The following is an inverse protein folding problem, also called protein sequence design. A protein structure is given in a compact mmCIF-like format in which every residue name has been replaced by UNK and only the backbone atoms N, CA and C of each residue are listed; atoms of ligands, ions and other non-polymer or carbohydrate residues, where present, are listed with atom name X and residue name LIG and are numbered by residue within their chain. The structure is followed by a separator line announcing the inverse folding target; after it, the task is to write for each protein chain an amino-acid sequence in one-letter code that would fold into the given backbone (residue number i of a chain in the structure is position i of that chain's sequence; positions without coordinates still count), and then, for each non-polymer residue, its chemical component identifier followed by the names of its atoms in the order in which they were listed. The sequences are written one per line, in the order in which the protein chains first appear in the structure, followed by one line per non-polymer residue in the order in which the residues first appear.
data_IF_667920090035
#
_entry.id   IF_667920090035
#
_cell.length_a   1.000
_cell.length_b   1.000
_cell.length_c   1.000
_cell.angle_alpha   90.00
_cell.angle_beta   90.00
_cell.angle_gamma   90.00
#
_symmetry.space_group_name_H-M   'P 1'
#
loop_
_entity.id
_entity.type
_entity.pdbx_description
1 polymer ?
#
# COMPACT_ATOMS: atom_id res chain seq x y z
N UNK A 1 -15.60 86.02 -7.59
CA UNK A 1 -17.11 85.99 -7.68
C UNK A 1 -17.39 84.33 -7.59
N UNK A 2 -18.31 83.75 -6.97
CA UNK A 2 -18.50 82.06 -6.53
C UNK A 2 -17.88 81.32 -6.02
N UNK A 3 -18.25 81.67 -4.13
CA UNK A 3 -18.05 80.41 -3.35
C UNK A 3 -19.17 79.36 -3.75
N UNK A 4 -19.75 78.21 -2.69
CA UNK A 4 -18.69 77.14 -2.88
C UNK A 4 -20.58 75.85 -2.71
N UNK A 5 -20.13 74.52 -2.96
CA UNK A 5 -21.18 73.99 -2.68
C UNK A 5 -20.38 72.82 -1.72
N UNK A 6 -20.51 73.05 -0.49
CA UNK A 6 -20.35 72.23 1.00
C UNK A 6 -21.54 71.14 0.78
N UNK A 7 -20.82 69.52 0.65
CA UNK A 7 -21.45 68.82 1.54
C UNK A 7 -20.20 68.00 2.35
N UNK A 8 -20.93 68.27 3.85
CA UNK A 8 -20.40 67.51 5.00
C UNK A 8 -20.91 66.08 5.09
N UNK A 9 -20.24 64.93 5.19
CA UNK A 9 -20.91 64.11 6.11
C UNK A 9 -19.48 63.39 6.97
N UNK A 10 -18.73 63.15 7.34
CA UNK A 10 -18.68 62.80 8.89
C UNK A 10 -18.84 61.39 8.88
N UNK A 11 -17.74 60.85 9.50
CA UNK A 11 -17.72 59.81 10.19
C UNK A 11 -17.82 58.58 10.38
N UNK A 12 -16.94 56.94 10.54
CA UNK A 12 -17.49 55.46 10.47
C UNK A 12 -16.18 55.44 10.32
N UNK A 13 -15.18 55.54 11.76
CA UNK A 13 -14.23 54.65 12.46
C UNK A 13 -14.47 53.35 12.28
N UNK A 14 -15.11 52.35 11.75
CA UNK A 14 -15.61 51.21 12.68
C UNK A 14 -14.00 50.16 12.14
N UNK A 15 -13.57 50.42 13.78
CA UNK A 15 -12.53 49.55 13.71
C UNK A 15 -13.69 47.89 14.07
N UNK A 16 -13.27 47.10 13.68
CA UNK A 16 -13.96 46.06 13.04
C UNK A 16 -13.23 44.82 14.46
N UNK A 17 -13.89 44.73 15.60
CA UNK A 17 -12.98 43.88 16.80
C UNK A 17 -12.68 42.75 16.12
N UNK A 18 -11.02 42.30 16.75
CA UNK A 18 -10.49 41.45 16.57
C UNK A 18 -11.42 40.04 17.00
N UNK A 19 -12.06 39.30 16.09
CA UNK A 19 -12.71 38.06 15.81
C UNK A 19 -11.00 36.85 16.22
N UNK A 20 -10.85 36.20 17.64
CA UNK A 20 -9.80 35.42 16.95
C UNK A 20 -9.92 34.77 15.80
N UNK A 21 -9.04 34.41 15.26
CA UNK A 21 -8.73 33.60 14.04
C UNK A 21 -9.21 32.28 14.77
N UNK A 22 -10.45 31.99 14.75
CA UNK A 22 -11.21 30.62 15.67
C UNK A 22 -9.70 29.35 15.22
N UNK A 23 -9.32 29.19 16.40
CA UNK A 23 -8.42 27.78 16.25
C UNK A 23 -8.41 26.89 14.78
N UNK A 24 -8.10 27.37 13.73
CA UNK A 24 -8.58 26.25 12.58
C UNK A 24 -7.32 25.09 13.75
N UNK A 25 -8.31 24.04 13.99
CA UNK A 25 -7.69 23.11 14.53
C UNK A 25 -6.69 22.57 13.44
N UNK A 26 -5.48 22.46 13.87
CA UNK A 26 -4.33 21.39 12.86
C UNK A 26 -4.92 20.49 13.24
N UNK A 27 -5.94 19.78 12.08
CA UNK A 27 -5.66 18.84 11.30
C UNK A 27 -4.72 18.18 11.39
N UNK A 28 -3.80 17.45 11.99
CA UNK A 28 -2.70 16.74 11.70
C UNK A 28 -2.54 15.94 10.42
N UNK A 29 -2.14 16.69 9.37
CA UNK A 29 -2.37 16.05 8.21
C UNK A 29 -1.70 14.73 8.25
N UNK A 30 -1.00 14.02 9.09
CA UNK A 30 -1.16 12.87 9.08
C UNK A 30 -1.17 12.14 11.03
N UNK A 31 -3.12 12.44 10.91
CA UNK A 31 -3.34 11.78 12.27
C UNK A 31 -3.44 10.35 12.13
N UNK A 32 -3.88 9.69 13.58
CA UNK A 32 -3.96 7.93 13.33
C UNK A 32 -4.99 7.89 11.92
N UNK A 33 -6.12 8.55 12.27
CA UNK A 33 -7.05 7.97 11.03
C UNK A 33 -6.16 8.04 9.64
N UNK A 34 -5.99 8.93 9.35
CA UNK A 34 -5.12 9.12 7.86
C UNK A 34 -4.19 8.56 8.08
N UNK A 35 -3.20 7.89 8.90
CA UNK A 35 -2.29 6.77 8.52
C UNK A 35 -3.21 5.18 8.32
N UNK A 36 -4.11 5.24 9.02
CA UNK A 36 -5.28 3.75 8.64
C UNK A 36 -5.55 4.26 7.29
N UNK A 37 -6.59 5.33 7.10
CA UNK A 37 -6.99 5.33 5.48
C UNK A 37 -5.74 4.89 4.51
N UNK A 38 -4.38 5.59 4.54
CA UNK A 38 -3.07 5.16 3.62
C UNK A 38 -2.98 3.64 3.63
N UNK A 39 -3.01 3.01 4.90
CA UNK A 39 -2.95 1.03 4.89
C UNK A 39 -3.90 0.75 4.44
N UNK A 40 -5.40 1.13 4.74
CA UNK A 40 -6.06 -0.12 4.21
C UNK A 40 -6.15 0.14 2.56
N UNK A 41 -6.05 1.54 1.96
CA UNK A 41 -5.91 1.54 0.48
C UNK A 41 -4.70 1.33 -0.38
N UNK A 42 -3.49 1.34 0.15
CA UNK A 42 -2.56 0.75 -0.09
C UNK A 42 -1.32 -0.52 0.35
N UNK A 43 -2.62 -1.78 0.85
CA UNK A 43 -2.42 -2.90 1.53
C UNK A 43 -2.66 -3.94 0.23
N UNK A 44 -1.50 -4.64 0.13
CA UNK A 44 -1.46 -5.50 -0.96
C UNK A 44 -2.39 -6.68 -0.79
N UNK A 45 -2.97 -7.44 -1.59
CA UNK A 45 -4.00 -8.38 -1.18
C UNK A 45 -3.49 -9.95 -1.62
N UNK A 46 -3.73 -11.01 -0.67
CA UNK A 46 -3.23 -12.37 -0.71
C UNK A 46 -4.02 -12.92 -2.11
N UNK A 47 -5.44 -12.65 -2.10
CA UNK A 47 -6.25 -13.14 -3.50
C UNK A 47 -5.56 -12.00 -4.83
N UNK A 48 -5.10 -11.23 -4.91
CA UNK A 48 -4.86 -10.85 -6.04
C UNK A 48 -3.21 -11.21 -6.94
N UNK A 49 -2.27 -11.20 -5.69
CA UNK A 49 -1.06 -12.36 -5.59
C UNK A 49 -0.85 -13.09 -6.24
N UNK A 50 -2.24 -14.37 -5.71
CA UNK A 50 -2.26 -15.90 -5.72
C UNK A 50 -3.22 -15.76 -7.40
N UNK A 51 -3.94 -14.54 -7.59
CA UNK A 51 -4.45 -14.78 -8.83
C UNK A 51 -3.45 -14.49 -10.37
N UNK A 52 -2.74 -13.28 -10.01
CA UNK A 52 -1.52 -13.21 -10.58
C UNK A 52 -0.63 -13.86 -11.01
N UNK A 53 -0.13 -15.03 -10.00
CA UNK A 53 0.52 -16.18 -10.03
C UNK A 53 0.00 -17.41 -10.91
N UNK A 54 -1.34 -17.63 -10.83
CA UNK A 54 -2.39 -18.20 -11.65
C UNK A 54 -2.11 -17.96 -13.08
N UNK A 55 -2.22 -16.61 -13.58
CA UNK A 55 -1.90 -16.20 -14.93
C UNK A 55 -0.44 -16.81 -15.25
N UNK A 56 0.46 -16.16 -14.76
CA UNK A 56 2.18 -16.52 -14.62
C UNK A 56 2.84 -16.61 -13.58
N UNK A 57 3.72 -17.73 -13.46
CA UNK A 57 4.73 -17.56 -12.33
C UNK A 57 5.40 -16.80 -12.14
N UNK A 58 5.61 -15.77 -10.94
CA UNK A 58 6.21 -14.96 -10.53
C UNK A 58 5.64 -13.46 -10.66
N UNK A 59 4.28 -13.34 -11.61
CA UNK A 59 3.26 -11.93 -11.20
C UNK A 59 3.50 -11.49 -10.25
N UNK A 60 2.80 -12.54 -9.33
CA UNK A 60 2.20 -12.12 -7.83
C UNK A 60 3.70 -11.95 -7.00
N UNK A 61 5.06 -11.82 -6.99
CA UNK A 61 5.64 -11.85 -6.25
C UNK A 61 6.12 -10.37 -7.07
N UNK A 62 5.92 -10.02 -8.30
CA UNK A 62 6.23 -8.61 -9.01
C UNK A 62 4.71 -7.83 -8.60
N UNK A 63 3.61 -8.41 -8.70
CA UNK A 63 2.56 -7.46 -7.25
C UNK A 63 2.82 -6.79 -6.13
N UNK A 64 3.68 -8.27 -5.69
CA UNK A 64 4.15 -8.20 -4.18
C UNK A 64 5.61 -7.06 -4.12
N UNK A 65 5.88 -6.60 -5.23
CA UNK A 65 7.19 -5.74 -5.51
C UNK A 65 8.65 -6.83 -5.04
N UNK A 66 8.55 -7.79 -5.20
CA UNK A 66 9.57 -8.60 -5.02
C UNK A 66 9.97 -9.22 -6.37
N UNK A 67 10.98 -8.18 -6.89
CA UNK A 67 10.34 -8.54 -8.11
C UNK A 67 12.24 -9.82 -8.66
N UNK A 68 12.95 -10.04 -7.80
CA UNK A 68 13.87 -11.24 -7.93
C UNK A 68 13.08 -12.29 -8.02
N UNK A 69 12.55 -12.33 -7.38
CA UNK A 69 11.79 -13.86 -6.93
C UNK A 69 10.27 -13.71 -8.22
N UNK A 70 10.02 -12.82 -8.57
CA UNK A 70 9.92 -12.76 -9.86
C UNK A 70 10.13 -13.10 -11.16
N UNK A 71 11.23 -12.63 -11.27
CA UNK A 71 11.89 -13.21 -12.56
C UNK A 71 12.61 -14.52 -12.06
N UNK A 72 12.79 -14.66 -11.22
CA UNK A 72 13.57 -16.01 -10.90
C UNK A 72 12.51 -17.14 -11.33
N UNK A 73 11.41 -16.98 -10.79
CA UNK A 73 10.26 -17.96 -11.30
C UNK A 73 9.99 -17.88 -12.90
N UNK A 74 9.60 -16.47 -13.23
CA UNK A 74 9.38 -16.63 -14.77
C UNK A 74 10.62 -17.10 -15.56
N UNK A 75 11.78 -16.91 -14.84
CA UNK A 75 12.90 -17.79 -15.89
C UNK A 75 12.87 -19.10 -15.49
N UNK A 76 12.23 -19.82 -14.56
CA UNK A 76 12.23 -21.22 -14.63
C UNK A 76 10.82 -21.94 -14.81
N UNK A 77 9.86 -20.86 -14.83
CA UNK A 77 8.56 -21.27 -16.25
C UNK A 77 9.36 -21.74 -17.95
N UNK A 78 10.02 -20.66 -18.02
CA UNK A 78 10.31 -20.54 -19.36
C UNK A 78 11.21 -21.63 -19.65
N UNK A 79 12.08 -22.05 -18.95
CA UNK A 79 12.91 -23.18 -19.12
C UNK A 79 12.28 -24.38 -19.14
N UNK A 80 11.55 -24.31 -17.92
CA UNK A 80 10.69 -25.83 -17.96
C UNK A 80 9.57 -25.76 -19.18
N UNK A 81 8.55 -24.68 -19.68
CA UNK A 81 8.26 -25.05 -21.03
C UNK A 81 8.97 -25.37 -22.26
N UNK A 82 10.28 -25.10 -22.23
CA UNK A 82 11.41 -24.85 -23.22
C UNK A 82 11.87 -26.79 -22.83
N UNK A 83 12.29 -26.95 -21.67
CA UNK A 83 12.51 -28.41 -21.89
C UNK A 83 11.20 -29.18 -21.83
N UNK A 84 10.37 -29.11 -21.12
CA UNK A 84 8.22 -29.82 -22.04
C UNK A 84 8.56 -29.52 -23.48
N UNK A 85 8.49 -28.70 -23.81
CA UNK A 85 8.80 -29.00 -25.36
C UNK A 85 9.40 -29.87 -26.54
N UNK A 86 10.60 -29.77 -25.68
CA UNK A 86 11.84 -30.40 -26.84
C UNK A 86 11.51 -31.63 -25.88
N UNK A 87 10.87 -32.13 -24.98
CA UNK A 87 10.43 -33.30 -24.77
C UNK A 87 9.27 -34.05 -25.44
N UNK A 88 8.60 -33.59 -25.41
CA UNK A 88 7.35 -33.65 -26.56
C UNK A 88 7.78 -33.83 -28.34
N UNK A 89 8.40 -32.50 -28.68
CA UNK A 89 9.05 -33.25 -30.34
C UNK A 89 9.93 -34.02 -30.12
N UNK A 90 10.54 -34.64 -29.05
CA UNK A 90 11.56 -35.30 -29.12
C UNK A 90 11.11 -37.30 -28.46
N UNK A 91 10.11 -36.84 -28.54
CA UNK A 91 9.23 -38.09 -27.58
C UNK A 91 9.92 -38.81 -26.55
N UNK A 92 10.66 -38.08 -25.79
CA UNK A 92 11.37 -38.26 -24.59
C UNK A 92 10.63 -38.31 -23.26
N UNK A 93 9.85 -39.18 -22.59
CA UNK A 93 9.03 -39.06 -21.43
C UNK A 93 10.02 -38.49 -20.45
N UNK A 94 10.93 -38.97 -20.23
CA UNK A 94 11.74 -38.09 -19.18
C UNK A 94 11.83 -36.73 -19.20
N UNK A 95 12.36 -36.25 -20.42
CA UNK A 95 12.63 -35.19 -20.45
C UNK A 95 11.58 -33.99 -20.33
N UNK A 96 10.25 -34.41 -20.85
CA UNK A 96 9.07 -34.43 -20.49
C UNK A 96 8.69 -33.80 -19.28
N UNK A 97 8.78 -34.95 -18.21
CA UNK A 97 8.62 -35.01 -16.97
C UNK A 97 9.43 -33.99 -16.14
N UNK A 98 10.69 -33.84 -16.22
CA UNK A 98 11.57 -33.02 -16.05
C UNK A 98 11.20 -31.57 -16.21
N UNK A 99 10.70 -31.23 -17.18
CA UNK A 99 9.88 -30.13 -17.63
C UNK A 99 8.91 -29.67 -16.95
N UNK A 100 8.13 -30.65 -16.83
CA UNK A 100 6.86 -30.75 -16.00
C UNK A 100 6.81 -30.41 -14.28
N UNK A 101 7.84 -31.06 -14.14
CA UNK A 101 8.65 -30.78 -12.59
C UNK A 101 9.10 -29.15 -12.62
N UNK A 102 9.56 -28.40 -13.23
CA UNK A 102 9.86 -27.15 -13.16
C UNK A 102 9.22 -26.42 -13.57
N UNK A 103 7.85 -26.66 -14.39
CA UNK A 103 6.77 -26.29 -14.32
C UNK A 103 6.13 -25.95 -13.13
N UNK A 104 5.23 -27.12 -12.44
CA UNK A 104 4.83 -27.29 -11.56
C UNK A 104 5.40 -26.65 -10.19
N UNK A 105 6.74 -26.45 -9.93
CA UNK A 105 7.36 -26.01 -9.21
C UNK A 105 7.49 -25.28 -8.76
N UNK A 106 7.46 -23.79 -10.48
CA UNK A 106 7.41 -22.57 -10.39
C UNK A 106 5.96 -21.88 -10.09
N UNK A 107 5.02 -22.43 -10.41
CA UNK A 107 3.56 -22.24 -9.91
C UNK A 107 3.36 -22.47 -8.50
N UNK A 108 4.13 -23.50 -7.72
CA UNK A 108 3.53 -23.64 -6.21
C UNK A 108 4.76 -22.72 -5.91
N UNK A 109 6.02 -22.52 -6.06
CA UNK A 109 7.05 -21.86 -4.83
C UNK A 109 6.60 -20.41 -5.79
N UNK A 110 6.47 -19.66 -6.66
CA UNK A 110 5.72 -18.56 -7.09
C UNK A 110 4.64 -17.74 -6.05
N UNK A 111 3.68 -18.47 -5.86
CA UNK A 111 2.66 -18.72 -5.30
C UNK A 111 3.18 -18.53 -3.61
N UNK A 112 3.63 -19.05 -3.06
CA UNK A 112 4.19 -19.34 -1.71
C UNK A 112 4.68 -18.15 -1.63
N UNK A 113 6.01 -17.93 -2.26
CA UNK A 113 6.63 -16.36 -2.29
C UNK A 113 6.00 -15.40 -2.70
N UNK A 114 5.11 -15.10 -3.09
CA UNK A 114 4.31 -13.78 -3.59
C UNK A 114 3.39 -13.51 -2.47
N UNK A 115 2.99 -14.65 -1.60
CA UNK A 115 1.94 -14.48 -0.43
C UNK A 115 2.64 -13.77 0.79
N UNK A 116 4.09 -14.88 0.96
CA UNK A 116 5.13 -14.07 1.82
C UNK A 116 5.19 -12.76 1.27
N UNK A 117 5.77 -12.61 0.32
CA UNK A 117 6.01 -11.27 0.18
C UNK A 117 5.01 -10.05 0.41
N UNK A 118 3.34 -10.33 0.09
CA UNK A 118 2.31 -9.51 0.49
C UNK A 118 2.38 -9.15 1.87
N UNK A 119 2.47 -10.84 2.61
CA UNK A 119 2.97 -10.41 4.33
C UNK A 119 4.09 -9.70 4.57
N UNK A 120 4.91 -9.52 4.17
CA UNK A 120 5.95 -8.99 4.54
C UNK A 120 6.10 -7.30 4.11
N UNK A 121 5.07 -7.05 2.94
CA UNK A 121 4.93 -5.35 2.75
C UNK A 121 3.73 -5.28 3.06
N UNK A 122 2.36 -5.34 3.69
CA UNK A 122 1.99 -4.85 4.73
C UNK A 122 2.14 -4.66 5.74
N UNK A 123 3.37 -5.80 6.56
CA UNK A 123 4.10 -5.76 7.68
C UNK A 123 4.48 -4.27 8.10
N UNK A 124 5.67 -4.33 6.83
CA UNK A 124 6.19 -3.38 6.48
C UNK A 124 5.57 -1.70 6.62
N UNK A 125 4.75 -1.61 5.39
CA UNK A 125 3.46 -0.56 5.59
C UNK A 125 3.32 -0.16 6.61
N UNK A 126 2.72 -1.01 7.72
CA UNK A 126 1.93 -1.35 8.81
C UNK A 126 2.89 -0.55 9.91
N UNK A 127 3.95 -0.82 10.19
CA UNK A 127 5.54 -0.48 10.66
C UNK A 127 5.66 1.26 10.16
N UNK A 128 5.56 1.67 9.12
CA UNK A 128 6.10 2.54 8.31
C UNK A 128 5.12 3.75 8.92
N UNK A 129 3.73 3.81 8.57
CA UNK A 129 2.62 4.03 9.31
C UNK A 129 2.35 3.61 10.89
N UNK A 130 3.15 3.24 11.37
CA UNK A 130 2.82 3.02 12.99
C UNK A 130 1.06 2.94 13.51
N UNK A 131 0.73 2.02 12.42
CA UNK A 131 -0.97 2.26 12.56
C UNK A 131 -1.17 0.88 13.78
N UNK A 132 -1.71 1.27 14.47
CA UNK A 132 -1.56 1.02 16.27
C UNK A 132 -0.63 0.85 17.20
N UNK A 133 0.10 2.26 17.49
CA UNK A 133 1.31 2.47 18.38
C UNK A 133 0.04 3.11 19.23
N UNK A 134 -0.57 4.41 18.61
CA UNK A 134 -1.65 5.37 19.33
C UNK A 134 -3.17 4.79 19.54
N UNK A 135 -3.31 4.07 20.41
CA UNK A 135 -4.23 3.69 21.48
C UNK A 135 -3.99 4.80 22.46
N UNK A 136 -4.47 5.74 22.59
CA UNK A 136 -4.34 6.62 23.99
C UNK A 136 -5.02 5.51 25.01
N UNK A 137 -4.31 5.55 26.20
CA UNK A 137 -4.86 4.71 27.42
C UNK A 137 -5.84 5.75 28.12
N UNK A 138 -7.27 5.73 27.19
CA UNK A 138 -8.52 6.05 27.83
C UNK A 138 -8.73 4.62 28.80
N UNK A 139 -7.63 4.44 29.97
CA UNK A 139 -8.37 3.07 30.89
C UNK A 139 -8.17 4.12 31.80
N UNK A 140 -9.27 3.81 32.90
CA UNK A 140 -9.54 4.74 34.08
C UNK A 140 -7.91 4.58 34.59
N UNK A 141 -7.10 5.80 35.08
CA UNK A 141 -6.67 5.86 35.77
C UNK A 141 -7.15 5.98 37.44
N UNK A 142 -6.74 4.06 37.68
CA UNK A 142 -7.61 4.25 38.87
C UNK A 142 -6.56 5.17 40.16
N UNK A 143 -7.03 6.28 40.82
CA UNK A 143 -5.69 6.65 41.59
C UNK A 143 -6.21 6.17 42.73
N UNK A 144 -5.45 5.13 43.37
CA UNK A 144 -5.65 4.66 44.61
C UNK A 144 -4.29 5.91 45.30
N UNK A 145 -5.66 6.69 45.78
CA UNK A 145 -4.80 7.59 46.91
C UNK A 145 -4.53 6.27 48.23
N UNK A 146 -3.93 6.52 49.01
CA UNK A 146 -3.51 6.15 50.09
C UNK A 146 -4.42 5.52 50.77
#
# INVERSE_FOLDING_TARGET
MNQPLTVAMALGLTLAPLAPLAAQEKQEVFGPEHRRQIYESNKKSHVAATLWTAVFPGLGNFYAENYLMGGIFGMVMVFGTTIFAYGVVTDQSDIMLWGGIGMGGAYLGSGITANLAVMDFNAELRRGLKVGEFEPASGPVLSVRF
#
